data_IF_607769045314
#
_entry.id   IF_607769045314
#
_cell.length_a   1.000
_cell.length_b   1.000
_cell.length_c   1.000
_cell.angle_alpha   90.00
_cell.angle_beta   90.00
_cell.angle_gamma   90.00
#
_symmetry.space_group_name_H-M   'P 1'
#
loop_
_entity.id
_entity.type
_entity.pdbx_description
1 polymer ?
#
# COMPACT_ATOMS: atom_id res chain seq x y z
N UNK A 1 -12.43 15.78 -8.42
CA UNK A 1 -10.82 15.49 -8.69
C UNK A 1 -9.97 16.58 -7.27
N UNK A 2 -9.81 15.88 -6.35
CA UNK A 2 -8.52 16.81 -5.37
C UNK A 2 -7.84 16.65 -5.75
N UNK A 3 -7.13 18.12 -5.87
CA UNK A 3 -5.87 18.50 -5.89
C UNK A 3 -5.35 18.33 -5.08
N UNK A 4 -3.86 17.21 -5.30
CA UNK A 4 -2.47 17.41 -4.33
C UNK A 4 -2.12 18.60 -4.75
N UNK A 5 -2.12 19.45 -4.26
CA UNK A 5 -1.12 20.61 -4.55
C UNK A 5 0.25 20.36 -4.66
N UNK A 6 1.19 20.84 -5.00
CA UNK A 6 2.44 20.47 -5.34
C UNK A 6 2.81 21.21 -3.77
N UNK A 7 3.71 20.18 -3.25
CA UNK A 7 4.14 20.81 -1.40
C UNK A 7 5.40 21.92 -1.98
N UNK A 8 5.04 23.03 -2.10
CA UNK A 8 5.95 24.13 -2.34
C UNK A 8 6.66 24.26 -1.08
N UNK A 9 7.64 23.71 -1.37
CA UNK A 9 8.87 23.95 -0.23
C UNK A 9 9.66 24.91 -0.47
N UNK A 10 10.00 25.74 -1.58
CA UNK A 10 10.69 26.46 -1.96
C UNK A 10 12.24 25.92 -2.68
N UNK A 11 11.77 24.27 -2.84
CA UNK A 11 12.96 23.16 -2.82
C UNK A 11 12.03 23.02 -4.02
N UNK A 12 12.78 22.75 -5.11
CA UNK A 12 13.04 21.27 -6.30
C UNK A 12 13.08 19.71 -5.60
N UNK A 13 12.04 19.01 -5.86
CA UNK A 13 12.02 17.88 -5.45
C UNK A 13 11.64 17.25 -6.34
N UNK A 14 11.95 15.67 -6.22
CA UNK A 14 12.22 14.71 -7.35
C UNK A 14 11.65 13.23 -6.70
N UNK A 15 10.70 12.83 -7.01
CA UNK A 15 10.07 11.34 -6.98
C UNK A 15 9.85 10.38 -8.47
N UNK A 16 11.02 9.24 -7.75
CA UNK A 16 10.60 8.37 -8.86
C UNK A 16 10.33 6.79 -8.48
N UNK A 17 10.23 5.86 -9.64
CA UNK A 17 9.83 4.80 -9.54
C UNK A 17 8.65 4.39 -9.75
N UNK A 18 8.18 3.10 -9.52
CA UNK A 18 7.01 2.55 -9.97
C UNK A 18 5.96 2.92 -8.90
N UNK A 19 4.99 3.64 -9.39
CA UNK A 19 4.00 4.29 -8.63
C UNK A 19 3.30 2.89 -7.62
N UNK A 20 2.36 2.11 -8.34
CA UNK A 20 2.05 1.03 -7.51
C UNK A 20 2.93 0.25 -6.56
N UNK A 21 3.96 0.43 -6.52
CA UNK A 21 4.78 0.26 -5.29
C UNK A 21 5.41 1.51 -4.46
N UNK A 22 5.21 2.38 -4.83
CA UNK A 22 5.80 3.76 -4.46
C UNK A 22 4.79 4.83 -3.96
N UNK A 23 4.24 4.54 -2.16
CA UNK A 23 3.03 5.55 -1.92
C UNK A 23 3.28 6.79 -2.17
N UNK A 24 4.88 7.64 -2.03
CA UNK A 24 5.03 8.46 -2.12
C UNK A 24 4.11 9.05 -3.46
N UNK A 25 4.95 8.58 -4.43
CA UNK A 25 4.69 8.66 -6.13
C UNK A 25 3.51 8.67 -6.21
N UNK A 26 2.53 7.54 -5.69
CA UNK A 26 1.73 7.31 -6.07
C UNK A 26 0.49 8.52 -5.76
N UNK A 27 0.92 9.17 -4.19
CA UNK A 27 0.15 9.93 -3.27
C UNK A 27 0.42 10.93 -4.58
N UNK A 28 1.26 11.55 -5.22
CA UNK A 28 1.77 12.69 -5.83
C UNK A 28 0.83 12.41 -7.07
N UNK A 29 0.90 11.76 -7.65
CA UNK A 29 0.84 11.58 -9.33
C UNK A 29 -0.69 10.72 -9.27
N UNK A 30 -1.47 10.38 -8.73
CA UNK A 30 -2.35 9.51 -8.79
C UNK A 30 -2.72 8.81 -9.78
N UNK A 31 -2.21 8.04 -10.45
CA UNK A 31 -1.38 7.62 -11.80
C UNK A 31 -0.66 6.34 -11.36
N UNK A 32 -1.17 5.24 -12.33
CA UNK A 32 -0.64 4.13 -12.15
C UNK A 32 -0.44 3.83 -13.60
N UNK A 33 1.28 3.56 -14.05
CA UNK A 33 1.69 2.74 -14.81
C UNK A 33 3.01 1.77 -14.01
N UNK A 34 2.33 0.42 -15.25
CA UNK A 34 3.38 -0.44 -14.99
C UNK A 34 5.46 -0.29 -15.27
N UNK A 35 5.33 0.43 -15.70
CA UNK A 35 6.51 0.88 -15.52
C UNK A 35 7.23 2.02 -14.94
N UNK A 36 8.20 2.60 -14.33
CA UNK A 36 9.05 3.34 -13.63
C UNK A 36 8.23 4.72 -14.22
N UNK A 37 8.64 5.69 -13.49
CA UNK A 37 7.88 7.57 -13.98
C UNK A 37 8.30 8.15 -12.73
N UNK A 38 8.72 9.66 -13.10
CA UNK A 38 9.24 10.68 -12.07
C UNK A 38 8.60 11.93 -12.46
N UNK A 39 8.70 12.32 -11.15
CA UNK A 39 7.79 13.59 -11.06
C UNK A 39 9.10 14.73 -10.57
N UNK A 40 8.91 15.64 -11.28
CA UNK A 40 10.18 16.99 -10.15
C UNK A 40 9.00 18.09 -9.96
N UNK A 41 8.97 18.77 -8.74
CA UNK A 41 8.51 19.80 -8.71
C UNK A 41 9.11 20.93 -8.72
N UNK A 42 9.86 21.62 -9.01
CA UNK A 42 10.62 22.96 -9.23
C UNK A 42 10.06 23.61 -8.42
N UNK A 43 11.15 24.41 -7.50
CA UNK A 43 10.98 25.58 -6.51
C UNK A 43 10.27 26.87 -7.31
N UNK A 44 10.05 27.24 -8.29
CA UNK A 44 9.25 28.10 -9.21
C UNK A 44 7.71 27.48 -8.75
N UNK A 45 7.06 26.31 -8.85
CA UNK A 45 5.91 25.79 -8.60
C UNK A 45 5.47 25.15 -9.81
N UNK A 46 6.48 25.30 -10.43
CA UNK A 46 6.50 24.18 -11.88
C UNK A 46 6.69 23.34 -12.21
N UNK A 47 5.87 21.71 -12.77
CA UNK A 47 6.06 20.70 -12.63
C UNK A 47 6.76 19.86 -14.05
N UNK A 48 7.16 19.08 -14.05
CA UNK A 48 7.26 17.80 -15.02
C UNK A 48 7.03 16.15 -14.62
N UNK A 49 6.19 15.77 -15.68
CA UNK A 49 6.28 14.37 -15.13
C UNK A 49 7.29 13.56 -16.64
N UNK A 50 7.81 12.90 -15.76
CA UNK A 50 8.59 12.12 -17.19
C UNK A 50 7.72 10.22 -16.75
N UNK A 51 7.80 10.09 -18.41
CA UNK A 51 6.66 8.85 -18.25
C UNK A 51 7.14 8.31 -19.81
N UNK A 52 6.87 6.71 -19.59
CA UNK A 52 6.95 6.10 -21.38
C UNK A 52 6.03 7.00 -22.01
N UNK A 53 6.58 7.20 -23.55
CA UNK A 53 5.39 7.81 -24.80
C UNK A 53 4.41 6.91 -24.55
N UNK A 54 4.30 5.51 -24.22
CA UNK A 54 3.34 4.64 -24.80
C UNK A 54 2.04 5.36 -23.86
N UNK A 55 2.56 5.88 -22.44
CA UNK A 55 1.59 6.39 -21.37
C UNK A 55 1.32 7.62 -21.32
N UNK A 56 2.12 8.83 -22.38
CA UNK A 56 1.79 9.95 -22.45
C UNK A 56 0.68 10.64 -22.35
N UNK A 57 -0.64 9.75 -23.18
CA UNK A 57 -1.27 10.39 -23.62
C UNK A 57 -2.61 10.21 -22.38
N UNK A 58 -2.84 8.99 -21.64
CA UNK A 58 -2.95 9.24 -20.41
C UNK A 58 -2.70 9.77 -19.37
N UNK A 59 -1.45 9.48 -19.33
CA UNK A 59 -0.79 10.56 -18.24
C UNK A 59 -1.41 12.04 -18.28
N UNK A 60 -1.41 12.83 -19.34
CA UNK A 60 -1.84 14.10 -19.40
C UNK A 60 -3.05 14.54 -19.68
N UNK A 61 -3.95 13.39 -19.24
CA UNK A 61 -5.56 13.09 -18.69
C UNK A 61 -5.51 13.31 -17.55
N UNK A 62 -4.31 12.54 -16.55
CA UNK A 62 -4.56 11.88 -15.16
C UNK A 62 -3.96 12.83 -14.04
N UNK A 63 -2.39 12.94 -14.94
CA UNK A 63 -1.44 13.79 -13.75
C UNK A 63 -1.70 14.83 -13.56
N UNK A 64 -1.60 15.60 -12.52
CA UNK A 64 -1.95 16.97 -12.31
C UNK A 64 0.31 17.60 -12.65
N UNK A 65 0.44 18.01 -13.74
CA UNK A 65 2.24 18.01 -14.28
C UNK A 65 1.74 19.40 -15.22
N UNK A 66 2.18 20.15 -15.12
CA UNK A 66 2.75 21.55 -16.57
C UNK A 66 3.26 20.96 -17.31
N UNK A 67 3.93 19.79 -17.53
CA UNK A 67 4.51 18.91 -18.57
C UNK A 67 4.75 17.85 -18.72
N UNK A 68 4.28 16.78 -19.54
CA UNK A 68 4.14 15.46 -19.37
C UNK A 68 4.98 15.42 -20.51
N UNK A 69 6.29 14.58 -20.09
CA UNK A 69 7.52 14.17 -20.96
C UNK A 69 8.00 12.52 -21.13
N UNK A 70 8.74 12.56 -22.02
CA UNK A 70 9.28 11.35 -22.18
C UNK A 70 10.60 11.61 -21.81
N UNK A 71 11.40 10.37 -21.82
CA UNK A 71 12.87 10.40 -21.55
C UNK A 71 13.52 10.69 -22.94
N UNK A 72 13.16 10.66 -24.44
CA UNK A 72 13.73 11.57 -25.52
C UNK A 72 13.47 13.05 -25.54
N UNK A 73 12.57 13.57 -24.95
CA UNK A 73 12.32 14.80 -24.67
C UNK A 73 13.75 15.47 -23.87
N UNK A 74 14.42 14.78 -23.49
CA UNK A 74 15.79 15.43 -22.49
C UNK A 74 16.78 14.22 -23.09
N UNK A 75 17.41 13.87 -24.06
CA UNK A 75 18.30 13.34 -24.30
C UNK A 75 19.68 14.42 -24.31
N UNK A 76 20.71 12.96 -23.10
CA UNK A 76 22.01 13.88 -23.38
C UNK A 76 22.71 13.44 -24.29
N UNK A 77 23.92 14.60 -24.14
CA UNK A 77 24.77 14.61 -25.77
C UNK A 77 25.45 13.47 -25.78
N UNK A 78 25.73 11.89 -24.95
CA UNK A 78 26.14 10.87 -25.41
C UNK A 78 25.05 9.54 -25.57
N UNK A 79 23.65 10.25 -25.56
CA UNK A 79 22.41 9.50 -26.15
C UNK A 79 21.68 8.79 -24.91
N UNK A 80 20.79 8.62 -25.05
CA UNK A 80 19.74 7.59 -23.92
C UNK A 80 20.75 6.03 -24.01
N UNK A 81 20.16 5.47 -23.03
CA UNK A 81 20.52 3.78 -22.51
C UNK A 81 19.65 3.40 -23.76
N UNK A 82 19.74 1.94 -24.07
CA UNK A 82 18.96 0.83 -24.22
C UNK A 82 18.39 0.45 -23.38
N UNK A 83 18.69 0.54 -22.24
CA UNK A 83 17.97 -0.01 -21.20
C UNK A 83 16.91 0.74 -20.52
N UNK A 84 16.01 1.02 -20.70
CA UNK A 84 14.77 1.66 -20.48
C UNK A 84 14.63 2.45 -18.92
N UNK A 85 14.64 1.94 -17.50
CA UNK A 85 15.01 2.89 -16.70
C UNK A 85 16.09 3.29 -16.39
N UNK A 86 17.18 2.81 -16.66
CA UNK A 86 18.60 3.54 -16.98
C UNK A 86 18.68 5.01 -18.11
N UNK A 87 17.88 4.96 -19.02
CA UNK A 87 17.41 5.75 -19.50
C UNK A 87 16.52 7.01 -19.22
N UNK A 88 15.47 6.60 -18.89
CA UNK A 88 14.87 7.37 -17.82
C UNK A 88 15.29 8.44 -16.27
N UNK A 89 16.37 7.64 -15.73
CA UNK A 89 17.48 8.19 -15.04
C UNK A 89 18.29 9.21 -15.26
N UNK A 90 18.38 9.26 -16.91
CA UNK A 90 19.57 9.83 -17.53
C UNK A 90 18.66 10.83 -17.72
N UNK A 91 17.66 10.84 -18.81
CA UNK A 91 16.77 12.04 -19.28
C UNK A 91 16.32 12.62 -18.16
N UNK A 92 16.18 12.28 -16.37
CA UNK A 92 15.71 13.16 -14.95
C UNK A 92 16.92 14.13 -14.92
N UNK A 93 18.09 13.22 -15.03
CA UNK A 93 19.22 14.31 -14.49
C UNK A 93 19.47 15.49 -15.31
N UNK A 94 19.13 14.86 -16.86
CA UNK A 94 19.46 16.05 -17.89
C UNK A 94 18.32 17.07 -18.04
N UNK A 95 17.06 16.79 -17.47
CA UNK A 95 15.75 17.74 -17.23
C UNK A 95 16.18 18.81 -16.36
N UNK A 96 16.73 18.54 -15.02
CA UNK A 96 17.19 19.01 -14.09
C UNK A 96 18.48 19.98 -14.38
N UNK A 97 19.25 19.68 -15.31
CA UNK A 97 20.17 20.54 -15.85
C UNK A 97 19.79 21.98 -16.84
N UNK A 98 19.36 20.98 -17.42
CA UNK A 98 18.47 22.06 -18.48
C UNK A 98 17.73 23.04 -17.64
N UNK A 99 16.94 22.77 -16.39
CA UNK A 99 15.97 24.04 -15.67
C UNK A 99 17.36 24.47 -14.44
N UNK A 100 18.53 24.36 -14.37
CA UNK A 100 19.89 24.72 -13.85
C UNK A 100 19.60 24.48 -12.71
N UNK A 101 19.21 23.75 -12.12
CA UNK A 101 19.46 23.09 -10.84
C UNK A 101 20.87 22.39 -10.33
N UNK A 102 20.81 23.04 -9.14
CA UNK A 102 22.21 22.75 -8.18
C UNK A 102 21.84 21.59 -7.41
N UNK A 103 20.90 21.58 -6.67
CA UNK A 103 20.32 20.78 -5.85
C UNK A 103 18.55 20.15 -5.79
N UNK A 104 18.47 19.07 -5.02
CA UNK A 104 16.96 18.54 -5.23
C UNK A 104 16.78 18.17 -3.94
N UNK A 105 15.93 18.31 -3.74
CA UNK A 105 15.45 17.25 -2.16
C UNK A 105 14.71 15.79 -3.05
N UNK A 106 15.19 15.25 -2.17
CA UNK A 106 14.31 13.69 -2.08
C UNK A 106 14.01 12.82 -1.25
N UNK A 107 13.10 11.70 -1.47
CA UNK A 107 12.42 11.17 -0.07
C UNK A 107 13.18 9.71 -0.37
N UNK A 108 12.99 8.87 0.86
CA UNK A 108 13.52 7.85 1.36
C UNK A 108 13.33 6.39 0.08
N UNK A 109 12.62 6.90 -0.71
CA UNK A 109 12.11 6.21 -1.77
C UNK A 109 12.62 5.90 -2.75
N UNK A 110 13.55 7.36 -3.46
CA UNK A 110 14.25 7.06 -4.39
C UNK A 110 15.13 6.40 -5.11
N UNK A 111 15.15 5.31 -6.04
CA UNK A 111 15.71 4.02 -6.09
C UNK A 111 17.30 4.87 -6.59
N UNK A 112 18.52 4.09 -6.19
CA UNK A 112 19.87 4.92 -6.19
C UNK A 112 20.15 4.90 -7.71
N UNK A 113 19.39 4.15 -8.90
CA UNK A 113 20.04 4.38 -10.37
C UNK A 113 19.74 6.11 -10.09
N UNK A 114 18.87 6.73 -10.16
CA UNK A 114 18.11 8.04 -10.24
C UNK A 114 19.48 8.74 -9.32
N UNK A 115 19.60 8.67 -8.17
CA UNK A 115 19.90 9.04 -7.16
C UNK A 115 21.66 9.75 -8.39
N UNK A 116 22.07 8.30 -8.54
CA UNK A 116 23.68 8.05 -9.29
C UNK A 116 23.64 9.19 -10.59
N UNK A 117 23.03 9.32 -11.54
CA UNK A 117 22.99 10.41 -12.46
C UNK A 117 22.71 12.02 -12.35
N UNK A 118 21.73 12.01 -11.07
CA UNK A 118 21.67 13.27 -10.84
C UNK A 118 23.04 13.82 -10.24
N UNK A 119 23.51 13.05 -9.59
CA UNK A 119 24.85 13.73 -9.15
C UNK A 119 26.23 13.16 -9.87
N UNK A 120 26.10 12.35 -11.02
CA UNK A 120 27.09 12.35 -12.04
C UNK A 120 26.70 13.97 -12.91
N UNK A 121 25.51 14.24 -12.82
CA UNK A 121 25.34 15.64 -13.78
C UNK A 121 25.86 16.96 -12.66
N UNK A 122 26.53 16.80 -11.83
CA UNK A 122 26.89 17.41 -10.83
C UNK A 122 25.75 18.51 -9.84
N UNK A 123 24.69 17.92 -10.02
CA UNK A 123 23.09 17.99 -9.07
C UNK A 123 23.46 17.61 -7.99
N UNK A 124 23.37 18.13 -6.60
CA UNK A 124 23.50 17.71 -5.17
C UNK A 124 22.14 16.90 -5.12
N UNK A 125 22.08 16.20 -3.65
CA UNK A 125 20.82 15.72 -3.58
C UNK A 125 20.60 15.85 -1.61
N UNK A 126 19.66 16.72 -1.66
CA UNK A 126 19.16 16.41 -0.26
C UNK A 126 18.34 15.45 0.15
N UNK A 127 18.70 15.11 0.99
CA UNK A 127 17.57 13.44 1.59
C UNK A 127 16.51 14.52 2.57
N UNK A 128 15.60 14.41 2.85
CA UNK A 128 13.83 14.98 3.17
C UNK A 128 13.66 13.56 4.03
N UNK A 129 13.54 13.56 5.42
CA UNK A 129 12.78 12.32 6.24
C UNK A 129 11.73 12.20 6.19
N UNK A 130 10.89 13.73 6.31
CA UNK A 130 9.41 13.91 6.64
C UNK A 130 9.12 14.28 4.47
N UNK A 131 9.52 14.07 3.73
CA UNK A 131 9.44 14.47 2.25
C UNK A 131 8.41 13.70 1.78
N UNK A 132 7.24 14.13 1.50
CA UNK A 132 5.54 12.59 1.44
C UNK A 132 4.96 12.08 2.37
N UNK A 133 5.87 12.02 3.47
CA UNK A 133 5.64 11.23 4.46
C UNK A 133 4.43 12.71 5.43
N UNK A 134 4.39 13.95 5.34
CA UNK A 134 3.47 14.01 5.95
C UNK A 134 2.85 14.83 5.22
N UNK A 135 2.76 14.84 3.86
CA UNK A 135 1.76 14.94 2.77
C UNK A 135 0.50 13.95 2.86
N UNK A 136 1.09 12.65 3.50
CA UNK A 136 0.28 11.63 3.59
C UNK A 136 -0.47 11.09 4.89
N UNK A 137 0.51 12.31 5.74
CA UNK A 137 -0.18 12.04 7.20
C UNK A 137 -1.51 12.53 7.26
N UNK A 138 -1.74 13.38 6.86
CA UNK A 138 -3.00 14.50 7.09
C UNK A 138 -4.22 14.09 5.91
N UNK A 139 -4.87 13.48 6.43
CA UNK A 139 -5.81 12.96 5.29
C UNK A 139 -7.12 13.75 4.85
N UNK A 140 -6.70 14.05 3.25
CA UNK A 140 -7.94 14.77 2.53
C UNK A 140 -9.48 14.23 2.67
N UNK A 141 -10.26 14.97 2.22
CA UNK A 141 -12.39 14.58 1.86
C UNK A 141 -11.63 13.39 1.24
N UNK A 142 -11.41 13.05 0.24
CA UNK A 142 -11.60 12.27 -0.35
C UNK A 142 -10.80 10.58 -0.22
N UNK A 143 -9.93 10.85 0.68
CA UNK A 143 -8.72 10.08 1.08
C UNK A 143 -9.51 9.48 2.21
N UNK A 144 -10.14 10.20 3.15
CA UNK A 144 -11.21 9.52 4.24
C UNK A 144 -11.94 8.76 3.76
N UNK A 145 -12.95 9.20 2.49
CA UNK A 145 -13.61 8.40 1.58
C UNK A 145 -13.19 7.04 1.56
N UNK A 146 -11.95 6.66 0.82
CA UNK A 146 -11.77 5.71 0.21
C UNK A 146 -11.18 5.22 1.38
N UNK A 147 -10.57 5.26 2.51
CA UNK A 147 -10.37 4.26 3.73
C UNK A 147 -11.63 3.85 4.53
N UNK A 148 -12.62 4.75 3.81
CA UNK A 148 -13.79 4.43 4.62
C UNK A 148 -14.56 2.98 3.73
N UNK A 149 -14.30 3.44 2.77
CA UNK A 149 -14.94 2.54 1.41
C UNK A 149 -13.84 0.51 1.73
N UNK A 150 -12.75 1.02 1.82
CA UNK A 150 -11.81 -0.24 2.05
C UNK A 150 -11.90 -0.84 3.47
N UNK A 151 -12.28 0.40 4.65
CA UNK A 151 -12.72 -0.50 5.54
C UNK A 151 -13.81 -0.77 5.68
N UNK A 152 -14.91 -0.77 5.09
CA UNK A 152 -15.73 -0.97 4.93
C UNK A 152 -16.01 -2.99 4.32
N UNK A 153 -15.61 -3.01 3.07
CA UNK A 153 -15.32 -4.33 2.71
C UNK A 153 -14.09 -5.15 3.28
N UNK A 154 -13.52 -4.56 3.74
CA UNK A 154 -12.79 -5.39 4.83
C UNK A 154 -13.63 -5.83 6.00
N UNK A 155 -14.69 -4.84 7.04
CA UNK A 155 -15.41 -5.55 7.50
C UNK A 155 -16.43 -6.83 7.44
N UNK A 156 -16.72 -6.56 6.21
CA UNK A 156 -17.75 -7.48 4.93
C UNK A 156 -16.94 -8.61 4.95
N UNK A 157 -15.60 -8.69 4.06
CA UNK A 157 -14.26 -9.91 4.52
C UNK A 157 -14.48 -10.51 6.24
N UNK A 158 -14.27 -10.03 6.69
CA UNK A 158 -14.34 -10.85 8.42
C UNK A 158 -15.58 -11.07 8.73
N UNK A 159 -16.79 -10.22 8.80
CA UNK A 159 -17.75 -10.87 9.20
C UNK A 159 -18.40 -12.34 8.36
N UNK A 160 -17.60 -12.26 6.96
CA UNK A 160 -17.67 -13.53 6.21
C UNK A 160 -17.30 -14.25 7.00
N UNK A 161 -15.67 -14.96 6.97
CA UNK A 161 -15.17 -15.16 7.50
C UNK A 161 -15.11 -15.95 8.25
N UNK A 162 -15.57 -15.18 9.46
CA UNK A 162 -16.32 -15.59 11.29
C UNK A 162 -17.38 -15.80 11.17
N UNK A 163 -18.06 -16.31 10.10
CA UNK A 163 -19.28 -16.63 10.32
C UNK A 163 -19.56 -18.00 9.38
N UNK A 164 -18.85 -17.62 8.49
CA UNK A 164 -17.79 -19.16 7.85
C UNK A 164 -17.93 -20.24 8.79
N UNK A 165 -16.75 -19.82 10.05
CA UNK A 165 -15.98 -20.72 11.14
C UNK A 165 -16.81 -21.00 12.02
N UNK A 166 -17.73 -19.62 12.40
CA UNK A 166 -18.93 -20.08 13.63
C UNK A 166 -19.84 -21.40 13.49
N UNK A 167 -20.26 -21.23 11.73
CA UNK A 167 -21.06 -22.08 11.36
C UNK A 167 -20.92 -23.37 10.78
N UNK A 168 -19.66 -23.75 10.87
CA UNK A 168 -19.22 -24.87 10.44
C UNK A 168 -19.51 -26.38 11.33
N UNK A 169 -19.15 -27.18 10.43
CA UNK A 169 -19.79 -28.05 11.20
C UNK A 169 -18.94 -29.15 11.58
N UNK A 170 -18.94 -29.45 12.71
CA UNK A 170 -17.22 -30.17 13.37
C UNK A 170 -17.64 -31.76 12.92
N UNK A 171 -16.86 -32.80 12.82
CA UNK A 171 -16.92 -34.16 12.53
C UNK A 171 -16.69 -34.62 13.41
N UNK A 172 -16.48 -35.92 13.60
CA UNK A 172 -16.12 -37.32 14.54
C UNK A 172 -15.06 -36.73 15.50
N UNK A 173 -14.08 -36.02 14.79
CA UNK A 173 -12.61 -36.02 15.53
C UNK A 173 -12.57 -33.96 15.56
N UNK A 174 -13.88 -33.11 15.98
CA UNK A 174 -13.71 -32.23 16.00
C UNK A 174 -13.01 -31.19 15.11
N UNK A 175 -13.18 -31.57 14.12
CA UNK A 175 -12.63 -30.77 12.84
C UNK A 175 -13.86 -30.28 11.92
N UNK A 176 -13.91 -28.47 11.97
CA UNK A 176 -14.39 -28.10 11.09
C UNK A 176 -14.66 -28.70 9.53
N UNK A 177 -16.17 -28.55 9.20
CA UNK A 177 -16.38 -29.19 7.63
C UNK A 177 -17.30 -27.73 7.17
N UNK A 178 -17.29 -27.55 6.27
CA UNK A 178 -17.57 -26.61 5.30
C UNK A 178 -18.12 -27.31 3.88
N UNK A 179 -19.53 -27.03 3.43
CA UNK A 179 -20.09 -27.02 2.38
C UNK A 179 -19.27 -29.16 1.70
N UNK A 180 -19.20 -29.47 2.58
CA UNK A 180 -19.27 -31.18 2.50
C UNK A 180 -17.01 -31.47 2.73
N UNK A 181 -16.33 -30.08 2.71
CA UNK A 181 -15.06 -30.84 3.05
C UNK A 181 -14.68 -29.92 4.21
N UNK A 182 -13.18 -30.29 4.80
CA UNK A 182 -12.65 -29.95 5.73
C UNK A 182 -12.17 -28.53 5.73
N UNK A 183 -12.77 -27.75 6.29
CA UNK A 183 -12.57 -26.49 6.70
C UNK A 183 -11.33 -26.23 7.22
N UNK A 184 -10.15 -25.78 6.32
CA UNK A 184 -8.49 -25.48 6.83
C UNK A 184 -8.46 -24.21 6.93
N UNK A 185 -7.30 -23.92 7.28
CA UNK A 185 -6.92 -22.25 7.45
C UNK A 185 -6.28 -21.99 6.11
N UNK A 186 -6.14 -22.70 5.32
CA UNK A 186 -5.39 -22.31 3.80
C UNK A 186 -6.91 -21.99 2.81
N UNK A 187 -7.75 -23.08 3.18
CA UNK A 187 -9.13 -22.93 2.40
C UNK A 187 -9.89 -21.85 3.03
N UNK A 188 -9.96 -21.43 4.38
CA UNK A 188 -10.02 -20.16 4.77
C UNK A 188 -9.80 -18.68 3.70
N UNK A 189 -8.49 -18.75 3.51
CA UNK A 189 -7.55 -17.88 2.79
C UNK A 189 -7.89 -17.51 1.59
N UNK A 190 -8.10 -18.75 0.76
CA UNK A 190 -8.56 -19.02 -0.22
C UNK A 190 -10.05 -18.29 -0.52
N UNK A 191 -11.13 -18.57 0.43
CA UNK A 191 -12.49 -17.81 0.56
C UNK A 191 -12.63 -16.43 0.21
N UNK A 192 -11.68 -16.20 1.44
CA UNK A 192 -11.92 -14.69 1.54
C UNK A 192 -11.11 -13.81 0.45
N UNK A 193 -9.89 -14.70 -0.18
CA UNK A 193 -9.09 -13.67 -1.46
C UNK A 193 -10.32 -13.87 -2.55
N UNK A 194 -11.19 -14.78 -2.85
CA UNK A 194 -12.58 -15.21 -4.09
C UNK A 194 -13.17 -14.09 -3.39
N UNK A 195 -13.62 -13.89 -1.93
CA UNK A 195 -14.70 -12.41 -2.04
C UNK A 195 -14.11 -11.22 -1.90
N UNK A 196 -12.85 -10.89 -1.93
CA UNK A 196 -12.25 -9.90 -2.58
C UNK A 196 -12.20 -9.26 -3.34
N UNK A 197 -11.73 -10.13 -4.29
CA UNK A 197 -11.46 -10.10 -5.69
C UNK A 197 -13.24 -9.80 -6.13
N UNK A 198 -13.82 -10.26 -5.97
CA UNK A 198 -15.53 -9.94 -6.51
C UNK A 198 -15.73 -8.64 -6.38
N UNK A 199 -15.09 -7.91 -5.48
CA UNK A 199 -15.23 -6.44 -4.92
C UNK A 199 -14.44 -5.79 -5.78
N UNK A 200 -13.20 -6.10 -6.48
CA UNK A 200 -12.29 -5.51 -7.02
C UNK A 200 -11.13 -4.96 -5.80
N UNK A 201 -11.01 -5.86 -4.78
CA UNK A 201 -9.74 -5.73 -3.49
C UNK A 201 -9.11 -6.65 -4.01
N UNK A 202 -7.56 -6.70 -3.44
CA UNK A 202 -6.21 -7.47 -3.47
C UNK A 202 -5.97 -7.45 -2.59
N UNK A 203 -5.26 -8.89 -2.04
CA UNK A 203 -4.80 -9.69 -0.97
C UNK A 203 -3.35 -9.36 -1.26
N UNK A 204 -2.82 -8.88 -1.18
CA UNK A 204 -1.23 -8.38 -1.50
C UNK A 204 -0.21 -9.59 -0.75
N UNK A 205 -0.54 -9.74 0.49
CA UNK A 205 0.08 -10.21 1.53
C UNK A 205 -0.06 -11.57 2.13
N UNK A 206 -1.52 -11.97 1.09
CA UNK A 206 -2.40 -12.56 2.02
C UNK A 206 -2.92 -12.55 3.43
N UNK A 207 -4.23 -13.36 3.58
CA UNK A 207 -4.93 -12.72 4.68
C UNK A 207 -4.23 -14.17 6.22
N UNK A 208 -4.26 -13.62 7.20
CA UNK A 208 -4.02 -14.14 8.51
C UNK A 208 -5.36 -15.33 8.85
N UNK A 209 -5.15 -16.18 8.92
CA UNK A 209 -6.71 -17.57 9.46
C UNK A 209 -5.52 -18.47 10.07
N UNK A 210 -5.15 -18.20 11.53
CA UNK A 210 -4.41 -19.14 11.95
C UNK A 210 -4.99 -19.39 13.66
N UNK A 211 -4.59 -20.57 13.97
CA UNK A 211 -5.38 -21.43 14.94
C UNK A 211 -4.13 -22.12 16.04
N UNK A 212 -4.42 -22.54 17.08
CA UNK A 212 -3.43 -23.05 18.02
C UNK A 212 -2.62 -24.52 16.89
N UNK A 213 -1.12 -25.02 16.92
CA UNK A 213 -0.58 -23.65 18.18
C UNK A 213 0.38 -22.81 17.39
N UNK A 214 0.00 -21.75 16.42
CA UNK A 214 0.28 -21.04 16.12
C UNK A 214 0.08 -19.64 16.12
N UNK A 215 -1.09 -19.48 17.01
CA UNK A 215 -1.82 -18.14 17.21
C UNK A 215 -0.63 -17.07 18.39
N UNK A 216 0.74 -17.74 19.03
CA UNK A 216 1.11 -16.54 19.47
C UNK A 216 2.02 -16.19 18.33
N UNK A 217 2.51 -16.42 16.85
CA UNK A 217 3.39 -15.67 16.16
C UNK A 217 2.68 -14.67 15.39
N UNK A 218 2.93 -13.64 15.52
CA UNK A 218 1.49 -12.54 15.15
C UNK A 218 1.66 -12.64 13.87
N UNK A 219 2.77 -12.98 12.66
CA UNK A 219 2.96 -13.12 11.00
C UNK A 219 2.50 -14.18 10.59
N UNK A 220 2.45 -15.58 11.53
CA UNK A 220 2.51 -16.84 11.21
C UNK A 220 0.48 -16.99 9.65
N UNK A 221 0.90 -17.22 8.69
CA UNK A 221 -0.58 -17.04 8.23
C UNK A 221 -1.84 -18.63 8.66
N UNK A 222 -1.36 -18.72 9.39
CA UNK A 222 -1.80 -20.57 9.64
C UNK A 222 -2.36 -21.66 8.75
N UNK A 223 -1.92 -22.88 8.95
CA UNK A 223 -1.74 -24.00 8.30
C UNK A 223 -2.94 -24.78 8.82
N UNK A 224 -3.42 -26.25 8.57
CA UNK A 224 -4.19 -27.14 8.61
C UNK A 224 -5.77 -27.28 9.14
N UNK A 225 -6.13 -28.24 9.44
CA UNK A 225 -7.52 -28.21 10.01
C UNK A 225 -8.11 -26.75 10.86
N UNK A 226 -9.18 -26.22 11.24
CA UNK A 226 -9.31 -25.65 11.60
C UNK A 226 -10.77 -26.29 12.70
N UNK A 227 -10.37 -26.23 14.22
CA UNK A 227 -10.99 -27.45 14.82
C UNK A 227 -12.00 -26.63 15.87
N UNK A 228 -13.52 -27.23 16.65
CA UNK A 228 -13.91 -27.10 17.60
C UNK A 228 -13.23 -26.72 18.49
N UNK A 229 -14.00 -25.60 19.41
CA UNK A 229 -13.38 -25.13 21.08
C UNK A 229 -12.00 -24.43 20.69
N UNK A 230 -11.56 -24.03 19.37
CA UNK A 230 -10.24 -23.64 19.54
C UNK A 230 -10.26 -22.48 18.60
N UNK A 231 -9.79 -21.13 19.70
CA UNK A 231 -9.73 -19.29 19.01
C UNK A 231 -8.91 -19.47 17.83
N UNK A 232 -9.72 -19.04 16.83
CA UNK A 232 -9.29 -18.64 15.41
C UNK A 232 -9.36 -16.98 15.05
N UNK A 233 -7.86 -16.55 15.27
CA UNK A 233 -7.58 -15.22 14.63
C UNK A 233 -7.57 -14.91 13.20
N UNK A 234 -8.49 -14.16 12.69
CA UNK A 234 -8.70 -13.76 11.14
C UNK A 234 -8.69 -12.32 11.47
N UNK A 235 -7.04 -12.45 10.20
CA UNK A 235 -6.68 -10.96 10.17
C UNK A 235 -6.52 -10.68 8.89
N UNK A 236 -7.29 -9.42 8.06
CA UNK A 236 -7.93 -9.13 6.63
C UNK A 236 -7.31 -7.40 6.56
N UNK A 237 -6.16 -7.57 5.53
CA UNK A 237 -5.81 -6.17 5.47
C UNK A 237 -5.58 -6.14 3.76
N UNK A 238 -6.75 -5.96 3.19
CA UNK A 238 -6.81 -5.74 1.85
C UNK A 238 -6.82 -4.40 0.73
N UNK A 239 -6.30 -4.42 0.01
CA UNK A 239 -6.28 -2.97 -0.64
C UNK A 239 -7.04 -2.55 -2.03
N UNK A 240 -8.22 -2.04 -2.29
CA UNK A 240 -8.65 -1.22 -3.24
C UNK A 240 -8.04 -1.06 -4.41
N UNK A 241 -8.10 -2.07 -5.88
CA UNK A 241 -7.50 -2.19 -6.65
C UNK A 241 -7.15 -0.49 -7.61
N UNK A 242 -7.97 -0.07 -7.16
CA UNK A 242 -8.68 1.60 -8.21
C UNK A 242 -7.43 2.95 -7.23
N UNK A 243 -8.12 2.48 -6.03
CA UNK A 243 -7.75 3.96 -5.28
C UNK A 243 -6.47 3.52 -4.37
N UNK A 244 -6.04 2.43 -4.16
CA UNK A 244 -4.63 2.13 -3.49
C UNK A 244 -4.85 2.16 -1.91
N UNK A 245 -6.32 2.22 -1.66
CA UNK A 245 -6.25 2.58 -0.21
C UNK A 245 -6.36 1.37 0.14
N UNK A 246 -6.22 0.87 1.75
CA UNK A 246 -5.94 -0.37 2.78
C UNK A 246 -7.37 -0.31 3.49
N UNK A 247 -8.06 -1.39 3.89
CA UNK A 247 -8.20 -1.53 5.39
C UNK A 247 -7.72 -2.58 5.68
N UNK A 248 -8.13 -2.42 7.02
CA UNK A 248 -7.52 -3.60 8.21
C UNK A 248 -8.18 -4.05 9.25
N UNK A 249 -8.72 -5.34 9.63
CA UNK A 249 -9.32 -5.48 10.33
C UNK A 249 -9.24 -6.80 11.82
N UNK A 250 -9.04 -7.03 12.51
CA UNK A 250 -8.60 -8.59 13.40
C UNK A 250 -9.86 -8.85 13.98
N UNK A 251 -10.20 -10.34 13.79
CA UNK A 251 -11.14 -10.77 15.04
C UNK A 251 -10.48 -12.00 14.92
N UNK A 252 -11.02 -12.42 17.12
CA UNK A 252 -11.17 -13.88 17.13
C UNK A 252 -12.59 -14.51 17.06
N UNK A 253 -12.44 -15.75 16.57
CA UNK A 253 -13.57 -16.22 16.41
C UNK A 253 -13.68 -17.99 17.04
N UNK A 254 -14.20 -17.89 17.74
CA UNK A 254 -14.41 -19.39 18.22
C UNK A 254 -15.96 -20.23 17.40
N UNK A 255 -16.04 -21.79 17.40
CA UNK A 255 -16.73 -22.31 17.05
C UNK A 255 -17.00 -23.57 18.20
N UNK A 256 -17.58 -22.98 19.11
CA UNK A 256 -18.09 -23.76 20.30
C UNK A 256 -18.35 -23.11 21.20
N UNK A 257 -17.72 -23.92 22.47
CA UNK A 257 -17.25 -22.90 23.48
C UNK A 257 -15.62 -22.67 23.91
N UNK A 258 -15.41 -21.65 23.91
CA UNK A 258 -13.67 -21.03 24.53
C UNK A 258 -13.44 -21.44 25.93
N UNK A 259 -12.07 -21.88 26.08
CA UNK A 259 -12.05 -22.09 27.43
C UNK A 259 -11.54 -20.67 28.16
N UNK A 260 -12.01 -21.28 29.51
CA UNK A 260 -11.90 -20.34 30.64
C UNK A 260 -10.55 -18.88 30.37
N UNK A 261 -9.31 -19.95 30.12
CA UNK A 261 -8.22 -19.31 29.55
C UNK A 261 -8.15 -18.08 28.91
N UNK A 262 -8.86 -19.26 27.48
CA UNK A 262 -9.01 -17.70 26.27
C UNK A 262 -9.58 -17.29 26.52
N UNK A 263 -10.80 -17.12 27.38
CA UNK A 263 -11.97 -16.28 27.43
C UNK A 263 -11.07 -15.18 28.67
N UNK A 264 -10.60 -15.07 29.67
CA UNK A 264 -9.30 -14.53 30.25
C UNK A 264 -8.40 -13.44 29.34
N UNK A 265 -7.89 -14.37 28.60
CA UNK A 265 -6.93 -13.65 27.57
C UNK A 265 -7.56 -12.52 26.68
N UNK A 266 -8.74 -12.63 25.83
CA UNK A 266 -9.50 -12.10 25.12
C UNK A 266 -9.86 -10.76 26.06
N UNK A 267 -10.41 -11.20 27.33
CA UNK A 267 -10.47 -10.11 28.18
C UNK A 267 -9.28 -9.29 28.57
N UNK A 268 -8.22 -9.25 28.60
CA UNK A 268 -6.94 -8.70 28.69
C UNK A 268 -6.61 -7.54 28.01
N UNK A 269 -6.51 -8.41 26.70
CA UNK A 269 -6.49 -7.65 25.24
C UNK A 269 -7.48 -6.47 24.95
N UNK A 270 -8.67 -6.84 25.22
CA UNK A 270 -9.65 -5.65 25.28
C UNK A 270 -9.27 -4.56 26.08
N UNK A 271 -9.20 -4.93 27.35
CA UNK A 271 -8.54 -4.13 28.02
C UNK A 271 -7.58 -2.89 27.93
N UNK A 272 -6.34 -3.60 27.01
CA UNK A 272 -5.02 -3.16 26.19
C UNK A 272 -5.36 -1.73 25.34
N UNK A 273 -6.34 -2.95 24.66
CA UNK A 273 -6.70 -2.03 23.39
C UNK A 273 -7.65 -0.58 24.12
N UNK A 274 -8.64 -0.38 24.98
CA UNK A 274 -9.36 0.35 25.20
C UNK A 274 -7.91 1.62 26.04
N UNK A 275 -7.30 0.70 26.71
CA UNK A 275 -6.14 1.90 27.37
C UNK A 275 -5.64 2.70 26.44
N UNK A 276 -4.84 1.46 25.41
CA UNK A 276 -4.34 2.39 24.78
C UNK A 276 -4.94 3.35 23.68
N UNK A 277 -6.50 3.57 22.68
CA UNK A 277 -7.53 4.02 22.97
C UNK A 277 -7.45 5.79 23.58
N UNK A 278 -7.54 5.31 24.69
CA UNK A 278 -7.76 6.22 25.93
C UNK A 278 -6.46 7.42 25.93
N UNK A 279 -5.36 6.38 25.23
CA UNK A 279 -4.41 7.43 25.70
C UNK A 279 -3.98 8.58 24.49
N UNK A 280 -4.91 8.20 23.38
CA UNK A 280 -4.52 8.93 22.14
C UNK A 280 -4.99 10.14 21.95
N UNK A 281 -3.79 11.17 22.21
CA UNK A 281 -4.07 12.94 22.55
C UNK A 281 -3.22 13.52 20.87
N UNK A 282 -3.97 14.29 20.28
CA UNK A 282 -3.50 15.41 19.77
C UNK A 282 -1.76 15.57 20.34
N UNK A 283 -0.91 15.55 19.26
CA UNK A 283 0.50 15.74 19.44
C UNK A 283 0.96 14.98 20.24
#
# INVERSE_FOLDING_TARGET
MCSVAPVNSGKTTVLAGIAGKNATLFHRIRFLAPDSSVIIDFADGTSVYLVRDLEMDRARKQVQADRVCCAADFTPDGGLSGDRDTALAQATAECLRHAGQSSVTVDRSLPYLYAHFIQQAGIGIDYSEDFGVDARRIKGTDEIEHLRQAQKVTGEAVSFACSTIAKAIPDRDGVLQHDGAELSSERMRAMITAFLLERNFSNHHDSIVVTIPHVADCHHFGEGALRVDHPVIVDIFPMDNVTRYHGDMTRTVVNGTPSDEFVRMHATVCRAKQAGCAALKAG
#
